data_IF_495625652068
#
_entry.id   IF_495625652068
#
_cell.length_a   1.000
_cell.length_b   1.000
_cell.length_c   1.000
_cell.angle_alpha   90.00
_cell.angle_beta   90.00
_cell.angle_gamma   90.00
#
_symmetry.space_group_name_H-M   'P 1'
#
loop_
_entity.id
_entity.type
_entity.pdbx_description
1 polymer ?
#
# COMPACT_ATOMS: atom_id res chain seq x y z
N UNK A 1 12.88 9.03 -20.80
CA UNK A 1 11.75 9.14 -20.39
C UNK A 1 12.04 7.50 -19.05
N UNK A 2 12.12 7.28 -18.61
CA UNK A 2 13.10 6.64 -17.91
C UNK A 2 12.01 5.85 -16.20
N UNK A 3 10.14 6.58 -16.81
CA UNK A 3 9.17 5.62 -15.55
C UNK A 3 8.41 4.47 -15.80
N UNK A 4 9.23 3.78 -16.63
CA UNK A 4 8.04 2.50 -17.13
C UNK A 4 8.02 1.96 -15.94
N UNK A 5 8.96 1.78 -14.87
CA UNK A 5 9.18 0.39 -14.03
C UNK A 5 8.71 0.75 -13.33
N UNK A 6 8.02 1.90 -12.14
CA UNK A 6 7.54 2.76 -11.11
C UNK A 6 6.56 2.65 -11.65
N UNK A 7 5.83 3.16 -12.46
CA UNK A 7 4.04 2.82 -12.84
C UNK A 7 3.57 1.93 -13.18
N UNK A 8 4.26 0.90 -13.30
CA UNK A 8 4.19 -0.87 -12.83
C UNK A 8 3.97 -1.34 -11.53
N UNK A 9 4.73 -0.87 -10.79
CA UNK A 9 4.69 -1.15 -9.60
C UNK A 9 3.23 -0.61 -9.09
N UNK A 10 3.10 0.98 -9.08
CA UNK A 10 2.22 1.30 -8.83
C UNK A 10 0.75 0.85 -9.24
N UNK A 11 0.60 0.98 -10.35
CA UNK A 11 -0.37 -0.09 -11.46
C UNK A 11 -0.80 -0.89 -10.19
N UNK A 12 0.10 -2.10 -10.54
CA UNK A 12 0.09 -3.65 -9.74
C UNK A 12 -0.76 -3.11 -8.33
N UNK A 13 -0.25 -2.57 -7.32
CA UNK A 13 -0.67 -1.90 -6.11
C UNK A 13 -1.44 -1.66 -5.94
N UNK A 14 -2.39 -0.72 -7.22
CA UNK A 14 -4.00 0.02 -7.05
C UNK A 14 -4.89 -1.63 -7.44
N UNK A 15 -4.66 -2.17 -8.31
CA UNK A 15 -5.06 -4.07 -8.58
C UNK A 15 -5.41 -4.38 -7.32
N UNK A 16 -4.05 -4.88 -6.72
CA UNK A 16 -4.10 -5.79 -5.30
C UNK A 16 -4.94 -5.01 -4.43
N UNK A 17 -4.98 -4.09 -4.57
CA UNK A 17 -6.29 -2.99 -3.27
C UNK A 17 -7.64 -3.14 -3.52
N UNK A 18 -7.47 -3.11 -5.48
CA UNK A 18 -9.04 -3.31 -5.55
C UNK A 18 -9.95 -4.80 -5.52
N UNK A 19 -8.98 -5.65 -5.59
CA UNK A 19 -9.30 -6.63 -6.10
C UNK A 19 -9.16 -7.44 -4.27
N UNK A 20 -8.82 -6.68 -3.09
CA UNK A 20 -9.43 -6.75 -1.99
C UNK A 20 -10.56 -6.45 -1.01
N UNK A 21 -10.70 -5.03 -2.05
CA UNK A 21 -12.05 -4.86 -1.95
C UNK A 21 -12.95 -5.44 -1.94
N UNK A 22 -12.62 -5.64 -3.27
CA UNK A 22 -14.07 -6.58 -3.87
C UNK A 22 -14.06 -7.80 -3.22
N UNK A 23 -12.97 -8.96 -2.66
CA UNK A 23 -12.82 -9.77 -2.00
C UNK A 23 -13.35 -9.58 -0.27
N UNK A 24 -13.26 -8.59 0.46
CA UNK A 24 -13.75 -8.43 1.38
C UNK A 24 -15.65 -8.24 1.26
N UNK A 25 -15.90 -7.55 0.87
CA UNK A 25 -17.29 -6.84 0.35
C UNK A 25 -17.89 -8.39 -0.21
N UNK A 26 -17.43 -9.04 -1.23
CA UNK A 26 -17.92 -10.54 -1.67
C UNK A 26 -18.01 -11.52 -0.37
N UNK A 27 -18.03 -11.68 0.81
CA UNK A 27 -17.84 -12.86 1.66
C UNK A 27 -18.46 -12.61 2.73
N UNK A 28 -20.08 -12.82 3.31
CA UNK A 28 -20.59 -11.93 4.27
C UNK A 28 -20.25 -13.03 5.36
N UNK A 29 -19.57 -13.82 5.24
CA UNK A 29 -19.05 -14.74 6.23
C UNK A 29 -17.61 -14.37 6.91
N UNK A 30 -17.17 -13.61 6.40
CA UNK A 30 -15.69 -12.88 6.86
C UNK A 30 -16.46 -12.09 7.30
N UNK A 31 -17.80 -11.50 7.62
CA UNK A 31 -17.80 -10.77 8.57
C UNK A 31 -18.13 -11.46 10.03
N UNK A 32 -16.82 -11.95 10.38
CA UNK A 32 -16.59 -12.62 12.00
C UNK A 32 -17.24 -11.63 13.01
N UNK A 33 -17.56 -12.14 13.67
CA UNK A 33 -18.53 -10.96 15.24
C UNK A 33 -17.69 -10.56 15.90
N UNK A 34 -18.08 -9.34 16.40
CA UNK A 34 -17.54 -8.35 17.08
C UNK A 34 -16.71 -8.68 17.61
N UNK A 35 -15.70 -8.02 17.92
CA UNK A 35 -14.28 -8.36 18.91
C UNK A 35 -14.67 -7.07 20.16
N UNK A 36 -14.37 -7.90 21.24
CA UNK A 36 -14.52 -7.46 22.93
C UNK A 36 -13.44 -6.40 23.16
N UNK A 37 -12.27 -6.31 22.03
CA UNK A 37 -11.36 -4.82 22.57
C UNK A 37 -10.65 -4.64 21.94
N UNK A 38 -10.92 -4.11 20.78
CA UNK A 38 -10.44 -3.62 19.67
C UNK A 38 -11.07 -2.94 18.29
N UNK A 39 -11.18 -2.23 17.61
CA UNK A 39 -11.93 -1.59 16.32
C UNK A 39 -11.28 -1.68 14.61
N UNK A 40 -10.04 -2.54 14.80
CA UNK A 40 -9.47 -2.29 13.45
C UNK A 40 -10.49 -2.77 12.26
N UNK A 41 -11.21 -3.68 12.29
CA UNK A 41 -12.18 -4.19 11.68
C UNK A 41 -12.53 -2.94 10.90
N UNK A 42 -13.16 -2.05 12.49
CA UNK A 42 -14.19 -1.03 11.87
C UNK A 42 -13.28 0.11 11.14
N UNK A 43 -12.23 0.62 11.46
CA UNK A 43 -10.94 1.19 10.52
C UNK A 43 -11.07 0.82 9.20
N UNK A 44 -10.97 -0.73 8.72
CA UNK A 44 -10.77 -1.07 7.39
C UNK A 44 -12.14 -1.09 6.85
N UNK A 45 -13.32 -1.22 7.48
CA UNK A 45 -14.72 -1.64 6.59
C UNK A 45 -15.69 -0.32 6.79
N UNK A 46 -15.29 0.34 7.55
CA UNK A 46 -16.09 2.03 8.14
C UNK A 46 -15.04 3.28 7.59
N UNK A 47 -14.13 3.49 7.36
CA UNK A 47 -13.17 4.64 7.84
C UNK A 47 -12.97 4.13 6.12
N UNK A 48 -13.01 3.67 4.94
CA UNK A 48 -12.49 3.45 3.73
C UNK A 48 -11.04 3.25 3.16
N UNK A 49 -9.82 2.57 4.15
CA UNK A 49 -9.30 2.42 4.35
C UNK A 49 -8.27 2.19 2.80
N UNK A 50 -8.55 1.58 2.53
CA UNK A 50 -8.14 0.42 1.70
C UNK A 50 -8.27 1.70 -0.10
N UNK A 51 -9.70 2.22 0.04
CA UNK A 51 -10.09 2.89 -1.28
C UNK A 51 -9.06 4.30 -0.96
N UNK A 52 -9.07 4.82 0.24
CA UNK A 52 -7.75 6.14 0.45
C UNK A 52 -7.09 5.30 -0.18
N UNK A 53 -5.97 4.66 0.14
CA UNK A 53 -4.91 4.04 -0.34
C UNK A 53 -4.76 3.77 -1.92
N UNK A 54 -5.99 2.85 -1.83
CA UNK A 54 -6.23 2.95 -3.96
C UNK A 54 -6.02 4.36 -4.56
N UNK A 55 -6.67 5.31 -4.34
CA UNK A 55 -6.74 6.46 -4.47
C UNK A 55 -5.25 7.18 -4.46
N UNK A 56 -5.12 7.06 -3.11
CA UNK A 56 -3.73 7.36 -2.95
C UNK A 56 -2.85 7.00 -4.09
N UNK A 57 -2.62 6.02 -4.24
CA UNK A 57 -1.24 5.13 -5.47
C UNK A 57 -2.04 5.31 -6.85
N UNK A 58 -3.34 5.77 -7.17
CA UNK A 58 -3.91 6.13 -8.36
C UNK A 58 -3.19 7.48 -8.75
N UNK A 59 -3.78 8.15 -8.20
CA UNK A 59 -3.14 10.11 -7.80
C UNK A 59 -1.56 9.85 -8.49
N UNK A 60 -0.79 9.25 -7.27
CA UNK A 60 0.82 8.71 -7.29
C UNK A 60 0.87 8.66 -8.76
N UNK A 61 0.61 7.84 -9.57
CA UNK A 61 0.58 7.71 -10.29
C UNK A 61 1.04 8.73 -11.28
N UNK A 62 -0.03 9.73 -11.37
CA UNK A 62 0.18 10.83 -12.51
C UNK A 62 1.43 11.94 -11.66
N UNK A 63 1.31 11.79 -10.85
CA UNK A 63 2.51 12.89 -10.29
C UNK A 63 4.18 12.63 -10.57
N UNK A 64 4.27 11.50 -11.74
CA UNK A 64 5.42 11.20 -12.07
C UNK A 64 6.67 12.24 -11.98
N UNK A 65 5.88 14.02 -12.34
CA UNK A 65 6.82 14.87 -12.61
C UNK A 65 7.45 15.07 -11.37
N UNK A 66 6.80 14.58 -10.08
CA UNK A 66 6.89 15.73 -8.86
C UNK A 66 8.07 14.31 -8.20
N UNK A 67 8.71 13.73 -8.48
CA UNK A 67 9.56 12.55 -7.19
C UNK A 67 9.63 12.63 -6.07
N UNK A 68 9.81 13.92 -5.72
CA UNK A 68 10.18 14.34 -4.48
C UNK A 68 8.58 14.31 -3.06
N UNK A 69 7.48 14.36 -3.70
CA UNK A 69 5.82 14.46 -3.47
C UNK A 69 5.70 12.51 -3.82
N UNK A 70 5.81 12.15 -4.69
CA UNK A 70 6.25 10.55 -4.70
C UNK A 70 6.86 10.05 -3.74
N UNK A 71 7.72 10.26 -3.75
CA UNK A 71 8.25 9.55 -2.60
C UNK A 71 7.56 9.68 -1.16
N UNK A 72 7.50 10.89 -0.98
CA UNK A 72 6.64 11.37 0.49
C UNK A 72 5.27 10.58 0.73
N UNK A 73 4.42 10.62 -0.74
CA UNK A 73 3.21 9.88 -0.52
C UNK A 73 3.46 8.80 -0.50
N UNK A 74 4.74 8.00 -0.52
CA UNK A 74 4.83 6.12 -0.69
C UNK A 74 5.23 6.23 0.61
N UNK A 75 6.13 7.20 1.51
CA UNK A 75 5.89 7.01 2.92
C UNK A 75 5.17 7.14 3.57
N UNK A 76 4.04 8.18 3.48
CA UNK A 76 3.10 8.03 4.66
C UNK A 76 2.59 6.62 4.21
N UNK A 77 2.11 5.98 2.94
CA UNK A 77 1.67 4.65 2.75
C UNK A 77 2.39 3.82 3.98
N UNK A 78 3.55 3.85 3.73
CA UNK A 78 4.05 2.43 4.53
C UNK A 78 3.86 2.88 5.90
N UNK A 79 3.73 4.35 6.47
CA UNK A 79 3.10 4.26 8.07
C UNK A 79 1.64 3.87 8.07
N UNK A 80 1.21 4.37 7.61
CA UNK A 80 -0.71 3.60 6.97
C UNK A 80 -0.38 2.20 7.14
N UNK A 81 0.34 1.38 6.20
CA UNK A 81 0.42 -0.14 6.24
C UNK A 81 1.41 -1.08 7.43
N UNK A 82 1.98 0.10 7.70
CA UNK A 82 2.91 -0.61 9.08
C UNK A 82 1.98 -0.13 10.20
N UNK A 83 1.15 0.76 10.27
CA UNK A 83 0.35 0.63 11.62
C UNK A 83 -0.84 -0.28 11.37
N UNK A 84 -1.57 -0.38 10.07
CA UNK A 84 -2.47 -1.93 10.10
C UNK A 84 -2.00 -3.08 10.25
N UNK A 85 -0.80 -2.98 9.96
CA UNK A 85 -0.27 -4.43 10.14
C UNK A 85 0.22 -4.32 11.57
N UNK A 86 0.77 -3.68 12.72
CA UNK A 86 0.49 -3.73 13.98
C UNK A 86 -0.84 -4.24 14.57
N UNK A 87 -1.79 -4.09 14.27
CA UNK A 87 -3.33 -3.73 14.45
C UNK A 87 -3.73 -5.26 14.21
N UNK A 88 -3.22 -5.79 12.99
CA UNK A 88 -3.57 -7.20 12.57
C UNK A 88 -3.18 -8.07 13.74
N UNK A 89 -1.95 -7.88 14.37
CA UNK A 89 -1.57 -8.73 15.19
C UNK A 89 -1.65 -8.52 16.70
N UNK A 90 -2.67 -7.63 17.20
CA UNK A 90 -3.15 -7.26 17.91
C UNK A 90 -4.38 -7.60 18.44
N UNK A 91 -5.03 -7.96 17.30
CA UNK A 91 -7.07 -8.32 17.49
C UNK A 91 -6.76 -9.90 17.52
N UNK A 92 -5.45 -10.54 16.89
CA UNK A 92 -5.37 -12.22 16.67
C UNK A 92 -4.13 -13.13 17.89
N UNK A 93 -4.20 -13.80 17.68
CA UNK A 93 -3.08 -14.37 18.12
C UNK A 93 -1.90 -14.79 16.96
N UNK A 94 -0.61 -14.51 17.38
CA UNK A 94 -0.07 -14.61 16.24
C UNK A 94 0.29 -15.52 15.35
N UNK A 95 -0.12 -16.97 15.68
CA UNK A 95 -0.36 -18.52 15.10
C UNK A 95 -1.86 -18.03 14.08
N UNK A 96 -2.73 -17.51 14.42
CA UNK A 96 -4.12 -17.48 13.68
C UNK A 96 -3.78 -16.50 12.72
N UNK A 97 -3.04 -15.23 13.17
CA UNK A 97 -2.30 -14.43 12.57
C UNK A 97 -1.74 -14.73 11.05
N UNK A 98 -0.50 -15.44 10.96
CA UNK A 98 -0.26 -16.34 9.52
C UNK A 98 -1.05 -17.45 8.72
N UNK A 99 -2.81 -16.93 8.80
CA UNK A 99 -3.18 -17.87 7.75
C UNK A 99 -4.50 -16.90 7.77
N UNK A 100 -4.34 -15.59 7.86
CA UNK A 100 -4.96 -14.46 7.59
C UNK A 100 -4.21 -13.91 6.06
N UNK A 101 -5.06 -13.75 5.00
CA UNK A 101 -4.81 -13.16 3.72
C UNK A 101 -4.89 -11.70 3.77
N UNK A 102 -4.91 -10.91 4.67
CA UNK A 102 -4.56 -9.80 4.88
C UNK A 102 -2.97 -9.70 5.35
N UNK A 103 -2.92 -10.73 5.98
CA UNK A 103 -1.15 -10.67 6.49
C UNK A 103 0.12 -10.65 4.88
N UNK A 104 -0.85 -11.26 4.05
CA UNK A 104 0.21 -11.24 2.64
C UNK A 104 -0.34 -9.92 2.27
N UNK A 105 -1.10 -9.44 1.81
CA UNK A 105 -1.69 -8.20 1.13
C UNK A 105 -0.41 -7.25 2.00
N UNK A 106 -0.45 -7.01 3.48
CA UNK A 106 0.76 -6.19 4.19
C UNK A 106 1.95 -6.75 3.34
N UNK A 107 2.54 -7.35 3.18
CA UNK A 107 3.58 -7.67 2.85
C UNK A 107 4.15 -7.87 1.22
N UNK A 108 3.18 -8.32 0.92
CA UNK A 108 3.22 -7.96 -0.91
C UNK A 108 3.26 -6.73 -0.82
N UNK A 109 2.42 -5.52 -0.47
CA UNK A 109 2.16 -4.20 -0.46
C UNK A 109 3.54 -3.60 0.18
N UNK A 110 4.18 -3.64 1.16
CA UNK A 110 5.56 -2.97 1.74
C UNK A 110 6.93 -3.32 0.55
N UNK A 111 6.51 -4.53 -0.01
CA UNK A 111 7.76 -5.10 -1.16
C UNK A 111 7.23 -4.46 -2.28
N UNK A 112 6.28 -4.35 -2.55
CA UNK A 112 5.60 -3.57 -3.84
C UNK A 112 6.11 -1.64 -3.99
N UNK A 113 5.91 -1.41 -2.80
CA UNK A 113 6.20 0.34 -2.61
C UNK A 113 7.93 -0.06 -2.34
N UNK A 114 8.50 -0.54 -1.51
CA UNK A 114 10.29 -0.86 -1.78
C UNK A 114 10.47 -0.65 -3.30
N UNK A 115 10.27 -1.89 -3.62
CA UNK A 115 10.68 -1.56 -5.51
C UNK A 115 10.21 -0.06 -6.16
N UNK A 116 8.76 0.16 -5.89
CA UNK A 116 8.60 1.33 -6.32
C UNK A 116 9.70 2.75 -5.65
N UNK A 117 10.05 2.73 -4.69
CA UNK A 117 11.23 3.69 -4.07
C UNK A 117 12.06 3.56 -4.67
N UNK A 118 12.95 2.37 -4.76
CA UNK A 118 13.87 2.31 -5.35
C UNK A 118 14.21 2.48 -6.71
N UNK A 119 12.85 2.36 -7.67
CA UNK A 119 12.99 2.97 -9.20
C UNK A 119 12.91 4.43 -9.09
N UNK A 120 12.14 5.08 -8.14
CA UNK A 120 12.06 6.53 -8.28
C UNK A 120 13.46 7.32 -8.37
N UNK A 121 14.24 6.58 -6.84
CA UNK A 121 15.18 6.65 -6.74
C UNK A 121 16.45 6.53 -7.62
N UNK A 122 16.53 5.47 -8.50
CA UNK A 122 17.04 5.49 -9.15
C UNK A 122 16.96 6.41 -10.74
N UNK A 123 15.90 6.75 -11.08
CA UNK A 123 15.33 7.33 -11.95
C UNK A 123 15.79 8.82 -11.08
N UNK A 124 15.57 9.40 -10.58
CA UNK A 124 16.09 10.95 -9.83
C UNK A 124 17.33 10.92 -9.84
N UNK A 125 18.39 10.04 -9.38
CA UNK A 125 19.61 9.71 -9.85
C UNK A 125 20.63 10.36 -10.90
N UNK A 126 19.77 9.43 -11.98
CA UNK A 126 19.93 9.39 -13.82
C UNK A 126 19.99 11.26 -14.26
N UNK A 127 18.40 11.95 -13.56
CA UNK A 127 18.09 13.07 -13.84
C UNK A 127 19.46 14.18 -13.56
N UNK A 128 19.69 13.73 -11.76
CA UNK A 128 20.28 15.04 -11.13
C UNK A 128 22.10 14.34 -12.00
N UNK A 129 22.12 13.49 -12.14
CA UNK A 129 23.94 12.87 -13.29
C UNK A 129 23.68 13.96 -14.42
N UNK A 130 22.67 13.76 -14.91
CA UNK A 130 22.99 14.33 -16.81
C UNK A 130 22.45 15.78 -16.29
N UNK A 131 22.27 16.65 -15.66
CA UNK A 131 22.25 17.73 -15.12
C UNK A 131 23.49 18.28 -15.11
N UNK A 132 24.60 17.65 -14.32
CA UNK A 132 25.90 17.74 -13.74
C UNK A 132 27.07 18.08 -15.21
N UNK A 133 26.23 17.82 -16.21
CA UNK A 133 27.23 17.41 -17.63
C UNK A 133 26.32 18.91 -18.58
N UNK A 134 26.02 19.84 -18.47
CA UNK A 134 25.21 20.27 -18.89
C UNK A 134 25.45 21.66 -18.20
#
# INVERSE_FOLDING_TARGET
MIQRVQSLYMVLLAIINFLLIILIDSDPASSLSESYFGQFRFYINEYFFFEIISLLFVINIFLFKKMKVQLNILRFIVVALVFGLINLFDERPLLDSFKDPGLYYFIISLILIFMTFKSIKKDQAIINSSHRLR
#
